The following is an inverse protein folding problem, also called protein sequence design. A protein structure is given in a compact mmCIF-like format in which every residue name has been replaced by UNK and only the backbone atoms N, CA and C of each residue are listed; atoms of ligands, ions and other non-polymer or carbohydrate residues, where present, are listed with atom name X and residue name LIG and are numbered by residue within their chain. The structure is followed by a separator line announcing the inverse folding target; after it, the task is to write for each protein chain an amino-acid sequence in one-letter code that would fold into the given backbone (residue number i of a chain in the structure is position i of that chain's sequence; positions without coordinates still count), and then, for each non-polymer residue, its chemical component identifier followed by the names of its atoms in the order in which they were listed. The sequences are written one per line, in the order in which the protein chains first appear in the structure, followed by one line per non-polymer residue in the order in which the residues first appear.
data_IF_469788853349
#
_entry.id   IF_469788853349
#
_cell.length_a   1.000
_cell.length_b   1.000
_cell.length_c   1.000
_cell.angle_alpha   90.00
_cell.angle_beta   90.00
_cell.angle_gamma   90.00
#
_symmetry.space_group_name_H-M   'P 1'
#
loop_
_entity.id
_entity.type
_entity.pdbx_description
1 polymer ?
#
# COMPACT_ATOMS: atom_id res chain seq x y z
N UNK A 1 -9.29 -0.01 8.64
CA UNK A 1 -7.70 -0.36 9.35
C UNK A 1 -7.06 0.98 8.79
N UNK A 2 -6.34 0.21 7.20
CA UNK A 2 -5.79 1.37 6.74
C UNK A 2 -5.88 1.58 5.31
N UNK A 3 -5.07 2.46 4.55
CA UNK A 3 -4.82 2.55 3.12
C UNK A 3 -3.61 2.73 2.41
N UNK A 4 -3.43 1.67 1.42
CA UNK A 4 -2.30 2.10 0.70
C UNK A 4 -2.40 2.52 -0.90
N UNK A 5 -1.50 3.74 -1.21
CA UNK A 5 -2.15 3.87 -2.60
C UNK A 5 -0.38 4.13 -3.52
N UNK A 6 -0.61 3.52 -4.58
CA UNK A 6 1.16 3.49 -5.08
C UNK A 6 0.23 4.26 -6.92
N UNK A 7 1.06 5.16 -7.10
CA UNK A 7 1.03 4.98 -8.59
C UNK A 7 2.06 4.38 -9.18
N UNK A 8 1.66 3.96 -10.54
CA UNK A 8 2.11 2.72 -11.20
C UNK A 8 2.75 3.32 -12.62
N UNK A 9 3.54 3.99 -12.99
CA UNK A 9 4.35 3.82 -14.36
C UNK A 9 5.36 3.03 -15.22
N UNK A 10 4.75 1.66 -16.08
CA UNK A 10 5.06 0.76 -16.24
C UNK A 10 5.44 -0.46 -14.96
N UNK A 11 6.73 -0.56 -15.15
CA UNK A 11 7.29 -1.27 -13.90
C UNK A 11 8.15 -0.42 -12.85
N UNK A 12 7.62 0.76 -12.38
CA UNK A 12 7.67 1.90 -11.27
C UNK A 12 6.85 2.45 -10.25
N UNK A 13 7.28 2.54 -8.92
CA UNK A 13 6.41 3.10 -8.14
C UNK A 13 7.18 4.29 -8.00
N UNK A 14 6.22 5.45 -8.71
CA UNK A 14 6.17 6.73 -8.96
C UNK A 14 5.74 7.63 -7.63
N UNK A 15 4.67 7.36 -6.86
CA UNK A 15 4.04 7.93 -5.56
C UNK A 15 3.27 6.75 -4.73
N UNK A 16 3.61 7.15 -3.55
CA UNK A 16 3.38 6.07 -2.33
C UNK A 16 2.50 7.43 -1.54
N UNK A 17 1.42 6.86 -1.02
CA UNK A 17 0.69 6.89 0.27
C UNK A 17 -0.04 6.23 1.04
N UNK A 18 0.34 6.61 2.20
CA UNK A 18 -0.25 5.25 3.37
C UNK A 18 -1.15 6.24 4.38
N UNK A 19 -2.32 5.67 4.61
CA UNK A 19 -3.60 6.59 5.35
C UNK A 19 -3.74 5.23 6.34
N UNK A 20 -3.92 5.84 8.04
CA UNK A 20 -4.50 5.34 8.81
C UNK A 20 -6.26 5.93 9.13
N UNK A 21 -6.95 5.28 10.03
CA UNK A 21 -8.07 5.03 10.29
C UNK A 21 -8.34 5.56 11.74
N UNK A 22 -7.96 6.86 11.86
CA UNK A 22 -8.26 7.26 13.42
C UNK A 22 -9.51 6.79 14.78
N UNK A 23 -10.87 6.36 13.52
CA UNK A 23 -12.13 6.34 14.10
C UNK A 23 -11.91 4.68 14.42
N UNK A 24 -11.52 3.98 13.68
CA UNK A 24 -10.94 2.75 14.04
C UNK A 24 -10.17 2.66 15.60
N UNK A 25 -8.61 3.49 15.01
CA UNK A 25 -7.90 3.38 16.18
C UNK A 25 -8.12 3.80 17.54
N UNK A 26 -9.40 4.40 17.63
CA UNK A 26 -10.20 4.65 18.61
C UNK A 26 -10.59 3.89 19.48
N UNK A 27 -11.14 2.85 19.53
CA UNK A 27 -11.86 1.36 19.72
C UNK A 27 -11.10 0.96 20.29
N UNK A 28 -11.44 0.35 21.58
CA UNK A 28 -10.59 -0.16 22.68
C UNK A 28 -10.02 -1.40 21.83
N UNK A 29 -10.69 -2.41 20.83
CA UNK A 29 -9.98 -2.80 20.45
C UNK A 29 -8.42 -2.96 19.72
N UNK A 30 -8.81 -1.84 19.00
CA UNK A 30 -7.53 -1.45 18.13
C UNK A 30 -6.82 -0.34 18.83
N UNK A 31 -6.85 0.44 19.22
CA UNK A 31 -6.25 1.40 20.45
C UNK A 31 -5.30 1.15 21.28
N UNK A 32 -4.32 0.25 20.73
CA UNK A 32 -2.72 -0.27 21.02
C UNK A 32 -1.88 0.03 20.07
N UNK A 33 -0.64 0.56 20.99
CA UNK A 33 0.46 0.75 20.03
C UNK A 33 1.14 -0.17 18.75
N UNK A 34 1.00 -2.24 19.48
CA UNK A 34 0.46 -3.05 18.48
C UNK A 34 -0.06 -2.89 16.67
N UNK A 35 -1.28 -2.57 17.42
CA UNK A 35 -2.08 -2.49 16.12
C UNK A 35 -1.98 -1.43 15.37
N UNK A 36 -1.18 -0.44 16.16
CA UNK A 36 -0.90 1.40 15.07
C UNK A 36 0.28 0.48 14.72
N UNK A 37 1.31 0.33 14.79
CA UNK A 37 2.87 -0.51 14.76
C UNK A 37 2.35 -1.40 13.34
N UNK A 38 1.68 -2.36 13.42
CA UNK A 38 1.56 -3.12 12.30
C UNK A 38 0.32 -2.88 10.91
N UNK A 39 -0.24 -1.79 11.58
CA UNK A 39 -0.77 -1.67 10.31
C UNK A 39 -0.44 -0.43 9.72
N UNK A 40 0.77 0.40 10.17
CA UNK A 40 1.05 1.17 9.66
C UNK A 40 2.20 0.92 8.98
N UNK A 41 3.21 -0.43 9.38
CA UNK A 41 4.35 -1.15 8.47
C UNK A 41 3.39 -1.51 7.58
N UNK A 42 2.23 -2.23 7.63
CA UNK A 42 1.65 -3.32 6.17
C UNK A 42 1.46 -1.89 5.11
N UNK A 43 0.59 -0.69 5.59
CA UNK A 43 0.75 0.15 4.68
C UNK A 43 1.73 0.87 4.13
N UNK A 44 2.87 1.29 4.60
CA UNK A 44 3.69 1.41 4.54
C UNK A 44 4.47 0.27 3.35
N UNK A 45 4.60 -0.87 4.04
CA UNK A 45 5.42 -2.03 2.70
C UNK A 45 4.46 -2.28 1.49
N UNK A 46 3.15 -1.40 1.54
CA UNK A 46 2.26 -1.80 0.53
C UNK A 46 2.69 -0.31 -0.78
N UNK A 47 3.26 0.91 0.17
CA UNK A 47 4.05 1.48 -0.93
C UNK A 47 5.37 1.26 -1.30
N UNK A 48 6.09 0.36 -0.89
CA UNK A 48 7.14 -0.21 -1.55
C UNK A 48 6.98 -1.38 -2.56
N UNK A 49 5.52 -1.81 -2.74
CA UNK A 49 5.58 -3.08 -3.34
C UNK A 49 5.36 -3.99 -2.79
N UNK A 50 5.45 -4.26 -2.01
CA UNK A 50 5.13 -5.72 -1.04
C UNK A 50 3.96 -6.04 -0.73
N UNK A 51 3.60 -7.16 -0.69
CA UNK A 51 2.42 -7.67 -0.58
C UNK A 51 2.26 -8.79 0.58
N UNK A 52 1.02 -9.27 1.12
CA UNK A 52 0.91 -9.68 2.42
C UNK A 52 2.08 -11.60 2.37
N UNK A 53 2.98 -11.67 3.40
CA UNK A 53 3.01 -13.35 3.10
C UNK A 53 2.33 -14.45 3.73
N UNK A 54 1.14 -13.95 4.48
CA UNK A 54 -0.47 -14.67 4.45
C UNK A 54 -1.59 -13.75 5.33
N UNK A 55 -2.69 -14.11 4.45
CA UNK A 55 -3.71 -13.63 4.99
C UNK A 55 -4.76 -13.98 5.73
N UNK A 56 -4.40 -15.38 6.23
CA UNK A 56 -5.48 -16.56 7.22
C UNK A 56 -5.33 -15.44 8.66
N UNK A 57 -6.14 -15.17 8.66
CA UNK A 57 -5.66 -13.86 10.21
C UNK A 57 -5.68 -14.43 11.45
N UNK A 58 -5.81 -15.69 11.17
CA UNK A 58 -6.19 -16.98 12.53
C UNK A 58 -4.90 -17.80 12.67
N UNK A 59 -4.07 -17.73 11.48
CA UNK A 59 -2.60 -18.52 11.40
C UNK A 59 -1.51 -17.74 12.49
N UNK A 60 -0.67 -18.98 12.90
CA UNK A 60 -0.12 -18.23 14.09
C UNK A 60 1.24 -16.92 13.18
N UNK A 61 1.93 -15.81 13.85
CA UNK A 61 2.36 -15.12 13.49
C UNK A 61 3.97 -15.93 12.67
N UNK A 62 3.69 -14.45 11.75
CA UNK A 62 5.00 -15.18 10.85
C UNK A 62 6.21 -14.14 11.17
N UNK A 63 5.90 -13.24 12.13
CA UNK A 63 7.32 -12.35 12.57
C UNK A 63 7.22 -11.23 11.90
N UNK A 64 6.65 -10.82 11.42
CA UNK A 64 6.36 -9.76 9.99
C UNK A 64 5.15 -9.13 9.83
N UNK A 65 5.25 -7.51 9.36
CA UNK A 65 4.22 -6.57 9.39
C UNK A 65 3.79 -7.13 8.60
N UNK A 66 4.15 -8.14 7.45
CA UNK A 66 3.63 -8.43 5.70
C UNK A 66 2.50 -9.27 6.27
N UNK A 67 2.25 -10.13 7.62
CA UNK A 67 1.13 -10.71 7.40
C UNK A 67 -0.13 -10.09 8.36
N UNK A 68 -1.03 -11.19 8.20
CA UNK A 68 -2.37 -10.48 9.19
C UNK A 68 -2.65 -11.03 9.94
N UNK A 69 -3.06 -10.87 11.05
CA UNK A 69 -3.07 -11.53 11.96
C UNK A 69 -3.95 -10.78 13.32
N UNK A 70 -4.60 -11.57 14.20
CA UNK A 70 -5.31 -11.13 15.35
C UNK A 70 -4.55 -10.70 16.57
N UNK A 71 -3.45 -11.22 16.63
CA UNK A 71 -2.42 -11.22 17.55
C UNK A 71 -1.24 -10.20 17.54
N UNK A 72 -1.01 -8.82 16.75
CA UNK A 72 -0.19 -8.42 16.88
C UNK A 72 1.53 -8.18 17.12
N UNK A 73 1.38 -8.29 18.52
CA UNK A 73 2.28 -8.13 19.75
C UNK A 73 3.05 -10.04 19.85
N UNK A 74 2.28 -11.11 19.27
CA UNK A 74 2.47 -12.27 18.84
C UNK A 74 2.53 -13.34 20.25
N UNK A 75 3.35 -14.23 20.01
CA UNK A 75 4.60 -14.28 19.76
C UNK A 75 4.67 -15.13 18.00
N UNK A 76 5.20 -14.86 17.13
CA UNK A 76 6.75 -13.95 17.52
C UNK A 76 5.86 -12.39 16.86
N UNK A 77 6.27 -11.31 16.97
CA UNK A 77 5.66 -10.10 17.09
C UNK A 77 5.46 -9.71 15.49
N UNK A 78 4.76 -9.05 14.95
CA UNK A 78 4.31 -8.42 13.42
C UNK A 78 4.26 -7.38 13.39
N UNK A 79 5.08 -6.68 14.33
CA UNK A 79 5.02 -4.93 14.36
C UNK A 79 6.33 -4.48 13.62
N UNK A 80 7.16 -5.41 12.88
CA UNK A 80 7.94 -4.83 11.78
C UNK A 80 8.25 -5.80 10.54
N UNK A 81 8.98 -5.33 10.01
CA UNK A 81 9.83 -6.08 9.13
C UNK A 81 10.30 -7.48 9.49
N UNK A 82 10.20 -8.69 8.72
CA UNK A 82 11.09 -9.78 8.53
C UNK A 82 12.25 -9.78 7.62
N UNK A 83 13.10 -10.59 7.61
CA UNK A 83 14.12 -11.02 6.48
C UNK A 83 13.38 -11.30 5.05
N UNK A 84 12.53 -11.87 4.95
CA UNK A 84 11.52 -11.98 3.95
C UNK A 84 11.48 -10.79 2.91
N UNK A 85 10.71 -9.91 4.01
CA UNK A 85 10.36 -8.42 3.40
C UNK A 85 11.34 -7.73 2.78
N UNK A 86 12.70 -7.55 3.40
CA UNK A 86 13.89 -6.70 3.21
C UNK A 86 14.29 -7.80 1.89
N UNK A 87 14.08 -9.10 1.44
CA UNK A 87 14.96 -10.01 0.91
C UNK A 87 13.63 -9.80 -0.81
N UNK A 88 12.50 -9.30 -0.36
CA UNK A 88 11.82 -9.34 -1.39
C UNK A 88 12.12 -7.76 -1.53
N UNK A 89 12.36 -6.38 -1.00
CA UNK A 89 12.63 -4.68 -1.33
C UNK A 89 14.02 -5.17 -2.12
N UNK A 90 14.87 -5.81 -1.61
CA UNK A 90 15.61 -5.94 -2.70
C UNK A 90 15.72 -6.19 -4.15
N UNK A 91 15.17 -7.56 -4.20
CA UNK A 91 14.37 -8.04 -5.71
C UNK A 91 14.19 -7.23 -6.35
N UNK A 92 12.71 -6.35 -5.53
CA UNK A 92 12.10 -5.47 -6.19
C UNK A 92 13.05 -4.42 -6.70
N UNK A 93 13.78 -3.46 -5.64
CA UNK A 93 14.78 -2.63 -5.85
C UNK A 93 16.30 -2.32 -6.40
N UNK A 94 16.59 -3.54 -6.70
CA UNK A 94 17.98 -3.81 -7.28
C UNK A 94 18.57 -3.37 -8.57
N UNK A 95 17.37 -2.63 -9.23
CA UNK A 95 17.70 -2.38 -10.31
C UNK A 95 18.29 -0.77 -10.31
N UNK A 96 18.83 -0.54 -11.27
CA UNK A 96 19.34 1.21 -11.90
C UNK A 96 17.76 1.66 -12.98
N UNK A 97 17.56 2.84 -12.03
CA UNK A 97 16.74 3.59 -13.35
C UNK A 97 17.53 4.82 -13.93
N UNK A 98 16.79 4.70 -14.86
CA UNK A 98 17.61 5.77 -16.09
C UNK A 98 17.12 7.08 -15.98
N UNK A 99 15.85 7.25 -15.12
CA UNK A 99 15.60 8.66 -14.66
C UNK A 99 15.31 8.85 -13.22
N UNK A 100 15.17 9.68 -12.89
CA UNK A 100 14.83 10.13 -11.57
C UNK A 100 13.68 11.42 -11.29
N UNK A 101 13.10 11.33 -10.16
CA UNK A 101 11.63 11.77 -10.15
C UNK A 101 12.03 12.70 -9.17
N UNK A 102 13.08 12.80 -8.44
CA UNK A 102 13.58 13.79 -7.56
C UNK A 102 13.94 15.36 -8.56
N UNK A 103 13.11 16.51 -8.42
CA UNK A 103 13.31 17.46 -8.68
C UNK A 103 12.11 17.41 -9.82
N UNK A 104 11.45 16.89 -10.12
CA UNK A 104 10.32 17.11 -11.13
C UNK A 104 9.20 18.06 -10.64
N UNK A 105 9.46 19.15 -9.98
CA UNK A 105 8.11 20.28 -10.48
C UNK A 105 8.41 20.57 -11.31
N UNK A 106 7.76 20.18 -12.13
CA UNK A 106 7.24 20.28 -13.73
C UNK A 106 6.20 20.69 -14.10
N UNK A 107 6.20 22.21 -14.74
CA UNK A 107 4.92 23.01 -15.38
C UNK A 107 5.00 22.01 -16.44
N UNK A 108 4.28 20.95 -16.90
CA UNK A 108 4.49 20.05 -17.91
C UNK A 108 3.12 20.54 -18.70
N UNK A 109 3.41 21.68 -19.21
CA UNK A 109 2.99 22.62 -20.39
C UNK A 109 2.85 21.85 -21.93
N UNK A 110 2.94 20.75 -22.33
CA UNK A 110 2.38 19.64 -23.44
C UNK A 110 1.78 18.79 -23.43
N UNK A 111 1.18 18.59 -24.50
CA UNK A 111 -0.74 18.51 -24.56
C UNK A 111 -0.52 17.24 -23.80
N UNK A 112 -0.76 17.03 -22.74
CA UNK A 112 -1.11 15.63 -21.91
C UNK A 112 -2.72 14.94 -21.98
N UNK A 113 -2.95 13.78 -22.73
CA UNK A 113 -3.88 12.99 -22.63
C UNK A 113 -4.24 13.66 -21.05
N UNK A 114 -5.93 13.52 -21.35
CA UNK A 114 -6.90 13.98 -19.54
C UNK A 114 -6.46 12.91 -18.74
N UNK A 115 -6.00 11.63 -18.97
CA UNK A 115 -5.83 10.46 -18.32
C UNK A 115 -4.24 10.83 -17.57
N UNK A 116 -3.56 11.45 -18.34
CA UNK A 116 -2.46 11.65 -17.31
C UNK A 116 -2.13 12.80 -16.32
N UNK A 117 -2.65 13.32 -16.89
CA UNK A 117 -2.67 14.95 -15.86
C UNK A 117 -3.92 14.52 -14.91
N UNK A 118 -4.83 13.54 -14.71
CA UNK A 118 -5.65 12.81 -13.53
C UNK A 118 -4.38 11.95 -12.75
N UNK A 119 -3.48 11.22 -13.53
CA UNK A 119 -2.74 10.58 -12.65
C UNK A 119 -1.43 11.40 -12.19
N UNK A 120 -1.32 12.24 -12.57
CA UNK A 120 0.21 12.60 -11.84
C UNK A 120 -0.67 13.35 -10.49
N UNK A 121 -1.75 14.52 -10.99
CA UNK A 121 -2.24 15.44 -10.16
C UNK A 121 -3.04 15.20 -8.77
N UNK A 122 -3.95 13.87 -9.33
CA UNK A 122 -4.75 13.03 -8.84
C UNK A 122 -5.08 13.25 -7.67
N UNK A 123 -5.77 13.18 -6.58
CA UNK A 123 -6.13 13.18 -5.18
C UNK A 123 -6.89 12.07 -4.95
N UNK A 124 -7.38 10.53 -4.92
CA UNK A 124 -8.01 9.88 -5.08
C UNK A 124 -8.63 9.23 -3.90
N UNK A 125 -9.22 9.91 -3.33
CA UNK A 125 -9.47 10.17 -1.90
C UNK A 125 -11.21 9.09 -2.24
N UNK A 126 -11.79 9.11 -3.05
CA UNK A 126 -13.48 8.54 -2.40
C UNK A 126 -13.09 6.86 -3.44
N UNK A 127 -14.11 6.24 -2.41
CA UNK A 127 -14.04 4.79 -3.24
C UNK A 127 -14.39 5.15 -4.88
N UNK A 128 -14.58 5.93 -4.89
CA UNK A 128 -15.40 6.09 -6.45
C UNK A 128 -14.46 6.11 -7.23
N UNK A 129 -13.29 6.84 -6.97
CA UNK A 129 -11.90 7.10 -7.67
C UNK A 129 -10.81 6.06 -8.03
N UNK A 130 -11.21 5.03 -7.12
CA UNK A 130 -10.08 3.76 -6.78
C UNK A 130 -10.15 2.76 -8.03
N UNK A 131 -11.09 2.70 -8.94
CA UNK A 131 -11.30 2.01 -10.15
C UNK A 131 -12.11 0.71 -9.61
N UNK A 132 -11.73 -0.52 -10.31
CA UNK A 132 -12.37 -1.46 -10.25
C UNK A 132 -11.64 -2.58 -9.23
N UNK A 133 -12.34 -2.92 -8.30
CA UNK A 133 -11.97 -4.09 -7.51
C UNK A 133 -11.60 -5.32 -7.88
N UNK A 134 -10.51 -5.55 -7.98
CA UNK A 134 -9.32 -6.85 -8.81
C UNK A 134 -9.11 -7.91 -7.43
N UNK A 135 -9.43 -7.20 -6.00
CA UNK A 135 -9.00 -8.48 -5.31
C UNK A 135 -9.80 -8.36 -4.06
N UNK A 136 -10.86 -9.26 -3.52
CA UNK A 136 -11.23 -8.75 -1.99
C UNK A 136 -11.41 -10.30 -0.85
N UNK A 137 -11.12 -9.93 0.10
CA UNK A 137 -11.68 -10.93 1.35
C UNK A 137 -12.34 -10.13 2.34
N UNK A 138 -12.37 -11.23 3.40
CA UNK A 138 -13.04 -10.64 4.49
C UNK A 138 -12.13 -9.01 4.86
N UNK A 139 -10.86 -9.06 4.82
CA UNK A 139 -9.85 -8.42 5.81
C UNK A 139 -9.57 -7.76 4.82
N UNK A 140 -9.11 -7.90 3.39
CA UNK A 140 -8.49 -6.60 2.40
C UNK A 140 -9.44 -6.65 1.33
N UNK A 141 -9.20 -5.53 0.95
CA UNK A 141 -9.84 -5.36 -1.08
C UNK A 141 -8.60 -4.70 -1.76
N UNK A 142 -8.68 -4.79 -2.98
CA UNK A 142 -6.94 -4.33 -3.61
C UNK A 142 -8.03 -3.79 -5.37
N UNK A 143 -7.98 -2.79 -5.57
CA UNK A 143 -8.46 -1.29 -6.18
C UNK A 143 -7.34 -1.54 -7.44
N UNK A 144 -7.81 -1.24 -8.87
CA UNK A 144 -6.66 -0.90 -9.79
C UNK A 144 -7.73 0.27 -10.66
N UNK A 145 -7.22 1.74 -10.58
CA UNK A 145 -7.49 2.23 -11.95
C UNK A 145 -6.60 2.70 -12.58
N UNK A 146 -7.14 1.98 -14.08
CA UNK A 146 -5.91 1.95 -15.36
C UNK A 146 -6.57 3.37 -16.45
N UNK A 147 -5.15 4.48 -16.20
CA UNK A 147 -5.24 5.54 -17.23
C UNK A 147 -4.63 5.15 -18.55
N UNK A 148 -4.22 4.16 -18.81
CA UNK A 148 -3.94 3.85 -20.05
C UNK A 148 -2.36 4.00 -20.23
N UNK A 149 -1.23 3.59 -21.28
CA UNK A 149 -0.04 3.48 -21.53
C UNK A 149 0.66 3.14 -20.31
N UNK A 150 0.35 2.21 -19.48
CA UNK A 150 1.40 1.93 -18.55
C UNK A 150 0.68 2.13 -17.00
N UNK A 151 0.37 3.52 -17.46
CA UNK A 151 -0.26 4.32 -15.84
C UNK A 151 -1.09 3.38 -15.02
N UNK A 152 -0.92 3.13 -13.46
CA UNK A 152 -2.16 2.77 -13.45
C UNK A 152 -1.91 3.49 -11.40
N UNK A 153 -3.49 3.33 -10.64
CA UNK A 153 -3.49 3.41 -9.52
C UNK A 153 -4.02 2.14 -8.86
N UNK A 154 -3.12 1.63 -7.89
CA UNK A 154 -3.50 0.79 -7.05
C UNK A 154 -3.77 1.07 -5.85
N UNK A 155 -5.25 0.85 -4.95
CA UNK A 155 -5.57 0.71 -3.51
C UNK A 155 -5.39 -0.41 -2.80
N UNK A 156 -5.25 -0.36 -2.31
CA UNK A 156 -4.98 -1.51 -0.95
C UNK A 156 -5.81 -0.85 0.18
N UNK A 157 -6.93 -1.74 0.72
CA UNK A 157 -7.62 -1.90 2.08
C UNK A 157 -7.30 -2.76 2.83
N UNK A 158 -7.04 -2.40 4.20
CA UNK A 158 -6.92 -2.83 5.40
C UNK A 158 -8.32 -2.71 5.87
N UNK A 159 -9.04 -3.52 6.16
CA UNK A 159 -10.59 -3.79 6.90
C UNK A 159 -10.34 -3.90 8.43
N UNK A 160 -11.40 -3.36 8.66
CA UNK A 160 -11.37 -3.80 10.40
C UNK A 160 -12.13 -4.85 10.53
N UNK A 161 -11.85 -5.82 11.46
CA UNK A 161 -13.22 -6.43 12.04
C UNK A 161 -14.47 -5.91 12.77
#
# INVERSE_FOLDING_TARGET
MGLAQIWVSGDHITKGLAKVNDSYFNTSTYNTPAWKNLVMCQEVGHTLGLDHQDEAFDNPNLGTCMDYTSDPDGPPSNEHPNAHDYEQLETIYAHLDSFTTVNQTSKFSFWQPRGSQAFLEGIFENPSDWGKKIRETARIALYERDFGAGMKLLTFIIKAE
#
